data_IF_169739448413
#
_entry.id   IF_169739448413
#
_cell.length_a   1.000
_cell.length_b   1.000
_cell.length_c   1.000
_cell.angle_alpha   90.00
_cell.angle_beta   90.00
_cell.angle_gamma   90.00
#
_symmetry.space_group_name_H-M   'P 1'
#
loop_
_entity.id
_entity.type
_entity.pdbx_description
1 polymer ?
#
# COMPACT_ATOMS: atom_id res chain seq x y z
N UNK A 1 -69.76 -9.43 -42.23
CA UNK A 1 -69.41 -9.04 -41.82
C UNK A 1 -68.41 -9.15 -40.38
N UNK A 2 -68.49 -10.02 -39.90
CA UNK A 2 -67.77 -10.61 -38.32
C UNK A 2 -66.65 -11.51 -38.52
N UNK A 3 -66.20 -12.07 -39.93
CA UNK A 3 -64.78 -13.02 -40.45
C UNK A 3 -63.81 -11.68 -40.55
N UNK A 4 -64.19 -10.30 -40.81
CA UNK A 4 -62.90 -9.70 -41.22
C UNK A 4 -62.91 -8.68 -39.67
N UNK A 5 -63.55 -8.74 -38.93
CA UNK A 5 -63.35 -8.27 -37.73
C UNK A 5 -62.36 -9.09 -36.74
N UNK A 6 -62.27 -9.95 -36.65
CA UNK A 6 -61.86 -11.27 -35.69
C UNK A 6 -59.96 -10.97 -36.41
N UNK A 7 -60.18 -11.41 -37.70
CA UNK A 7 -58.67 -11.19 -38.51
C UNK A 7 -58.02 -9.73 -37.94
N UNK A 8 -58.94 -8.99 -38.00
CA UNK A 8 -58.10 -7.45 -37.37
C UNK A 8 -57.60 -7.54 -36.13
N UNK A 9 -58.14 -7.92 -34.78
CA UNK A 9 -58.36 -8.40 -33.93
C UNK A 9 -57.04 -9.35 -33.66
N UNK A 10 -56.83 -10.48 -33.84
CA UNK A 10 -55.88 -11.37 -34.54
C UNK A 10 -54.49 -10.57 -34.80
N UNK A 11 -54.89 -9.71 -35.62
CA UNK A 11 -53.57 -9.10 -36.57
C UNK A 11 -53.10 -7.79 -35.48
N UNK A 12 -53.65 -7.34 -34.84
CA UNK A 12 -53.51 -6.16 -33.55
C UNK A 12 -52.67 -6.67 -32.32
N UNK A 13 -53.26 -8.14 -31.80
CA UNK A 13 -52.91 -8.98 -30.62
C UNK A 13 -51.34 -9.61 -31.31
N UNK A 14 -51.06 -9.69 -32.26
CA UNK A 14 -49.62 -10.12 -32.84
C UNK A 14 -48.69 -9.23 -32.41
N UNK A 15 -49.30 -8.19 -33.69
CA UNK A 15 -48.49 -6.88 -33.44
C UNK A 15 -47.80 -6.18 -32.27
N UNK A 16 -48.72 -6.34 -31.14
CA UNK A 16 -48.53 -5.82 -29.77
C UNK A 16 -47.52 -6.41 -29.34
N UNK A 17 -47.80 -8.27 -29.61
CA UNK A 17 -46.36 -8.90 -28.95
C UNK A 17 -45.22 -8.45 -29.84
N UNK A 18 -45.20 -8.52 -30.80
CA UNK A 18 -44.07 -7.89 -31.37
C UNK A 18 -43.20 -6.75 -31.04
N UNK A 19 -44.13 -6.07 -30.44
CA UNK A 19 -43.93 -4.31 -30.19
C UNK A 19 -43.05 -4.33 -29.00
N UNK A 20 -44.12 -5.41 -28.23
CA UNK A 20 -43.54 -5.44 -27.25
C UNK A 20 -42.66 -6.23 -27.01
N UNK A 21 -41.93 -7.44 -27.39
CA UNK A 21 -40.84 -8.44 -27.73
C UNK A 21 -39.42 -7.27 -27.90
N UNK A 22 -40.04 -6.65 -29.67
CA UNK A 22 -38.95 -5.49 -29.62
C UNK A 22 -38.55 -5.12 -28.13
N UNK A 23 -39.37 -4.12 -27.97
CA UNK A 23 -39.04 -3.16 -26.92
C UNK A 23 -38.44 -3.86 -25.61
N UNK A 24 -38.79 -5.16 -25.17
CA UNK A 24 -38.04 -5.98 -24.28
C UNK A 24 -36.65 -6.40 -24.79
N UNK A 25 -36.01 -6.56 -25.96
CA UNK A 25 -35.03 -6.28 -26.85
C UNK A 25 -34.17 -5.01 -26.65
N UNK A 26 -34.92 -3.70 -26.98
CA UNK A 26 -34.42 -2.74 -27.10
C UNK A 26 -34.07 -2.17 -25.80
N UNK A 27 -34.84 -2.58 -24.07
CA UNK A 27 -34.19 -2.62 -22.96
C UNK A 27 -33.76 -3.38 -22.52
N UNK A 28 -33.35 -4.42 -22.86
CA UNK A 28 -32.45 -5.47 -22.11
C UNK A 28 -31.09 -5.67 -23.16
N UNK A 29 -30.99 -4.74 -24.17
CA UNK A 29 -29.48 -4.01 -24.25
C UNK A 29 -28.73 -3.01 -23.54
N UNK A 30 -29.34 -2.86 -21.63
CA UNK A 30 -28.58 -1.92 -20.98
C UNK A 30 -28.14 -3.14 -20.35
N UNK A 31 -26.98 -3.30 -20.99
CA UNK A 31 -26.19 -4.37 -20.26
C UNK A 31 -25.93 -3.44 -19.11
N UNK A 32 -26.17 -4.03 -17.74
CA UNK A 32 -25.59 -4.10 -16.89
C UNK A 32 -24.44 -4.59 -16.68
N UNK A 33 -23.47 -4.08 -17.07
CA UNK A 33 -22.04 -4.66 -16.86
C UNK A 33 -21.70 -3.52 -15.39
N UNK A 34 -21.29 -5.20 -14.43
CA UNK A 34 -20.42 -5.01 -13.88
C UNK A 34 -19.30 -4.37 -13.46
N UNK A 35 -18.96 -2.90 -13.49
CA UNK A 35 -17.47 -1.88 -13.52
C UNK A 35 -16.55 -2.97 -13.81
N UNK A 36 -16.22 -2.78 -15.13
CA UNK A 36 -14.46 -2.80 -15.06
C UNK A 36 -14.13 -1.31 -14.30
N UNK A 37 -13.17 -2.00 -13.40
CA UNK A 37 -12.09 -0.22 -12.99
C UNK A 37 -12.02 0.85 -14.04
N UNK A 38 -12.86 1.50 -14.15
CA UNK A 38 -12.95 3.04 -14.63
C UNK A 38 -12.86 3.60 -13.89
N UNK A 39 -11.87 4.58 -14.01
CA UNK A 39 -10.80 5.68 -13.10
C UNK A 39 -12.07 6.59 -13.32
N UNK A 40 -12.80 7.42 -12.43
CA UNK A 40 -13.84 8.66 -12.37
C UNK A 40 -13.18 9.89 -13.07
N UNK A 41 -13.21 10.49 -13.48
CA UNK A 41 -12.72 11.43 -14.21
C UNK A 41 -12.82 12.89 -12.79
N UNK A 42 -11.46 13.32 -12.58
CA UNK A 42 -11.85 13.86 -11.63
C UNK A 42 -12.54 15.27 -11.04
N UNK A 43 -12.92 15.42 -12.04
CA UNK A 43 -13.93 16.88 -11.49
C UNK A 43 -15.33 16.04 -10.90
N UNK A 44 -15.63 14.95 -11.61
CA UNK A 44 -16.85 14.34 -11.18
C UNK A 44 -16.81 13.48 -9.61
N UNK A 45 -15.21 13.15 -8.88
CA UNK A 45 -15.32 12.77 -8.25
C UNK A 45 -14.86 13.66 -7.34
N UNK A 46 -14.28 14.96 -7.83
CA UNK A 46 -15.10 16.27 -6.89
C UNK A 46 -16.49 16.74 -6.67
N UNK A 47 -17.27 16.80 -7.66
CA UNK A 47 -18.49 16.58 -7.27
C UNK A 47 -19.04 15.74 -6.28
N UNK A 48 -18.78 14.39 -6.49
CA UNK A 48 -19.13 13.47 -5.76
C UNK A 48 -18.95 13.76 -4.36
N UNK A 49 -17.25 14.30 -4.06
CA UNK A 49 -17.27 14.66 -2.22
C UNK A 49 -17.75 15.99 -2.22
N UNK A 50 -17.88 17.03 -3.16
CA UNK A 50 -19.05 18.05 -2.60
C UNK A 50 -20.46 17.68 -2.24
N UNK A 51 -20.67 16.79 -2.78
CA UNK A 51 -22.29 15.84 -2.39
C UNK A 51 -22.12 15.49 -0.60
N UNK A 52 -21.24 15.22 -0.07
CA UNK A 52 -20.93 14.66 1.14
C UNK A 52 -20.18 15.70 2.28
N UNK A 53 -21.07 16.32 3.42
CA UNK A 53 -20.78 17.76 4.16
C UNK A 53 -18.94 17.29 4.41
N UNK A 54 -18.89 16.02 4.65
CA UNK A 54 -18.11 15.70 6.03
C UNK A 54 -16.74 15.53 4.59
N UNK A 55 -16.90 15.46 3.69
CA UNK A 55 -15.94 15.04 2.59
C UNK A 55 -15.47 16.31 1.82
N UNK A 56 -16.49 17.55 2.21
CA UNK A 56 -16.82 18.86 1.39
C UNK A 56 -15.60 19.37 2.30
N UNK A 57 -16.17 19.47 3.66
CA UNK A 57 -15.03 20.47 4.82
C UNK A 57 -13.61 19.42 4.29
N UNK A 58 -13.25 18.06 4.35
CA UNK A 58 -12.18 17.76 4.16
C UNK A 58 -11.48 18.14 2.85
N UNK A 59 -12.40 18.52 1.89
CA UNK A 59 -11.39 18.99 0.93
C UNK A 59 -10.89 20.40 0.69
N UNK A 60 -12.09 21.13 1.43
CA UNK A 60 -11.30 22.19 1.85
C UNK A 60 -10.46 22.58 2.92
N UNK A 61 -10.53 21.96 3.39
CA UNK A 61 -8.86 21.68 4.51
C UNK A 61 -7.87 21.45 4.25
N UNK A 62 -8.20 20.43 2.91
CA UNK A 62 -6.91 20.00 1.96
C UNK A 62 -6.37 21.05 1.20
N UNK A 63 -7.17 21.98 0.53
CA UNK A 63 -7.16 23.23 -0.29
C UNK A 63 -6.37 24.16 0.33
N UNK A 64 -6.76 24.17 1.33
CA UNK A 64 -6.09 25.47 2.71
C UNK A 64 -4.50 25.22 2.91
N UNK A 65 -4.72 23.75 3.26
CA UNK A 65 -3.71 23.13 4.03
C UNK A 65 -2.22 23.04 3.18
N UNK A 66 -2.66 22.91 1.65
CA UNK A 66 -1.58 22.14 0.71
C UNK A 66 -1.51 23.42 -0.26
N UNK A 67 -1.82 24.70 0.02
CA UNK A 67 -1.74 25.52 -0.88
C UNK A 67 -0.10 26.02 -1.79
N UNK A 68 0.46 25.87 -0.18
CA UNK A 68 2.08 26.22 -0.50
C UNK A 68 2.97 25.42 -0.86
N UNK A 69 2.25 23.71 -1.65
CA UNK A 69 2.96 23.24 -2.38
C UNK A 69 2.34 22.92 -3.71
N UNK A 70 1.02 22.91 -3.76
CA UNK A 70 -0.15 23.33 -4.82
C UNK A 70 0.55 24.41 -5.63
N UNK A 71 0.99 25.54 -5.23
CA UNK A 71 1.69 26.76 -5.96
C UNK A 71 3.18 26.78 -6.11
N UNK A 72 3.98 25.86 -5.76
CA UNK A 72 5.26 25.36 -6.00
C UNK A 72 6.22 26.14 -4.92
N UNK A 73 5.97 27.13 -3.74
CA UNK A 73 5.93 27.51 -3.22
C UNK A 73 7.29 26.84 -2.08
N UNK A 74 6.72 25.17 -1.83
CA UNK A 74 7.68 24.38 -1.06
C UNK A 74 7.57 23.40 -1.38
N UNK A 75 8.63 22.70 -1.84
CA UNK A 75 8.77 21.12 -2.41
C UNK A 75 9.04 20.64 -0.75
N UNK A 76 9.03 20.71 0.84
CA UNK A 76 8.53 20.11 1.37
C UNK A 76 7.17 20.05 1.94
N UNK A 77 6.64 18.86 2.04
CA UNK A 77 5.38 18.91 2.67
C UNK A 77 4.97 19.49 4.07
N UNK A 78 4.26 20.52 4.42
CA UNK A 78 4.03 20.92 5.90
C UNK A 78 3.10 19.62 6.92
N UNK A 79 3.30 19.58 7.79
CA UNK A 79 3.10 18.34 8.97
C UNK A 79 0.97 18.66 8.43
N UNK A 80 0.30 19.82 8.49
CA UNK A 80 -1.20 20.37 8.46
C UNK A 80 -1.21 19.53 6.73
N UNK A 81 -0.41 19.81 5.91
CA UNK A 81 -0.88 19.56 4.38
C UNK A 81 -0.78 18.07 4.41
N UNK A 82 0.01 17.07 5.20
CA UNK A 82 -0.60 15.88 5.49
C UNK A 82 -1.31 15.23 6.26
N UNK A 83 -1.59 15.88 7.31
CA UNK A 83 -3.04 15.38 7.97
C UNK A 83 -3.83 15.63 7.43
N UNK A 84 -4.60 16.93 6.61
CA UNK A 84 -5.73 17.04 6.02
C UNK A 84 -5.63 16.36 4.54
N UNK A 85 -4.90 15.68 4.10
CA UNK A 85 -4.63 14.72 3.08
C UNK A 85 -5.01 13.41 3.96
N UNK A 86 -4.22 12.80 5.03
CA UNK A 86 -5.03 11.68 5.67
C UNK A 86 -6.63 11.93 6.34
N UNK A 87 -7.03 13.05 6.24
CA UNK A 87 -8.28 13.11 6.67
C UNK A 87 -9.51 12.94 5.71
N UNK A 88 -9.22 13.46 4.41
CA UNK A 88 -9.94 13.38 3.63
C UNK A 88 -9.62 11.98 2.83
N UNK A 89 -9.15 11.11 2.81
CA UNK A 89 -8.86 9.68 2.77
C UNK A 89 -9.44 9.29 3.35
N UNK A 90 -9.60 9.55 4.60
CA UNK A 90 -11.05 8.81 5.90
C UNK A 90 -12.62 8.94 5.44
N UNK A 91 -12.77 10.23 4.45
CA UNK A 91 -13.93 10.05 4.24
C UNK A 91 -14.20 9.27 3.06
N UNK A 92 -16.03 9.07 3.12
CA UNK A 92 -16.83 8.13 2.06
C UNK A 92 -16.01 8.14 0.33
N UNK A 93 -16.02 9.35 0.31
CA UNK A 93 -15.93 9.93 -1.75
C UNK A 93 -14.07 10.14 -1.47
N UNK A 94 -13.57 10.56 -0.64
CA UNK A 94 -12.07 11.20 -0.85
C UNK A 94 -11.10 10.42 -1.17
N UNK A 95 -10.81 9.03 -0.96
CA UNK A 95 -9.92 8.18 -1.76
C UNK A 95 -10.17 8.31 -3.49
N UNK A 96 -11.60 8.17 -3.49
CA UNK A 96 -12.01 8.59 -5.51
C UNK A 96 -10.98 9.77 -5.79
N UNK A 97 -10.56 10.41 -5.14
CA UNK A 97 -9.72 11.90 -5.73
C UNK A 97 -8.58 11.73 -5.97
N UNK A 98 -8.05 10.56 -4.96
CA UNK A 98 -6.70 10.52 -5.76
C UNK A 98 -6.11 9.68 -6.90
N UNK A 99 -7.16 8.33 -6.76
CA UNK A 99 -7.52 7.75 -8.46
C UNK A 99 -8.39 8.12 -9.88
N UNK A 100 -8.97 9.40 -9.78
CA UNK A 100 -9.43 10.12 -10.64
C UNK A 100 -8.43 9.88 -11.55
N UNK A 101 -9.10 10.14 -12.85
CA UNK A 101 -8.01 10.35 -14.30
C UNK A 101 -8.54 11.85 -14.61
N UNK A 102 -7.35 12.59 -14.53
CA UNK A 102 -7.10 14.30 -14.79
C UNK A 102 -7.61 14.09 -16.65
N UNK A 103 -8.04 13.49 -17.23
CA UNK A 103 -8.51 13.68 -18.89
C UNK A 103 -7.38 14.88 -19.45
N UNK A 104 -7.87 16.04 -19.85
CA UNK A 104 -6.70 16.53 -20.43
C UNK A 104 -6.63 18.12 -19.98
N UNK A 105 -6.89 17.68 -18.46
CA UNK A 105 -6.90 18.95 -17.40
C UNK A 105 -5.39 19.40 -16.96
N UNK A 106 -4.61 20.29 -17.47
CA UNK A 106 -3.32 20.52 -16.76
C UNK A 106 -3.29 20.73 -15.38
N UNK A 107 -3.87 21.22 -15.01
CA UNK A 107 -3.88 22.14 -13.77
C UNK A 107 -4.33 20.83 -12.82
N UNK A 108 -5.28 20.22 -13.32
CA UNK A 108 -5.31 18.93 -12.70
C UNK A 108 -4.09 18.20 -12.17
N UNK A 109 -3.34 17.47 -13.72
CA UNK A 109 -2.45 17.01 -13.28
C UNK A 109 -1.20 17.55 -12.48
N UNK A 110 -1.12 19.26 -12.68
CA UNK A 110 0.01 19.54 -12.11
C UNK A 110 -0.32 19.57 -10.45
N UNK A 111 -1.52 19.93 -9.82
CA UNK A 111 -1.85 19.75 -8.47
C UNK A 111 -1.83 17.93 -8.51
N UNK A 112 -2.10 17.16 -8.79
CA UNK A 112 -1.56 15.70 -8.62
C UNK A 112 -0.37 15.47 -8.20
N UNK A 113 0.27 15.94 -9.52
CA UNK A 113 1.91 15.86 -9.08
C UNK A 113 2.76 16.47 -8.11
N UNK A 114 2.13 17.89 -7.52
CA UNK A 114 3.20 18.57 -6.55
C UNK A 114 2.38 17.65 -5.40
N UNK A 115 1.34 17.59 -4.83
CA UNK A 115 0.96 16.86 -4.00
C UNK A 115 1.37 14.74 -3.47
N UNK A 116 1.46 14.77 -4.66
CA UNK A 116 2.12 12.92 -4.72
C UNK A 116 3.12 12.84 -3.58
N UNK A 117 4.15 13.83 -3.22
CA UNK A 117 5.40 13.55 -2.15
C UNK A 117 4.83 13.63 -0.71
N UNK A 118 3.45 14.94 -0.38
CA UNK A 118 2.61 14.73 0.58
C UNK A 118 1.33 13.38 0.60
N UNK A 119 1.51 12.71 -0.07
CA UNK A 119 0.41 11.72 0.56
C UNK A 119 0.54 10.32 1.38
N UNK A 120 0.33 10.51 2.06
CA UNK A 120 0.70 9.41 3.48
C UNK A 120 0.61 7.76 2.49
N UNK A 121 1.90 7.09 2.78
CA UNK A 121 1.84 5.94 1.72
C UNK A 121 0.50 5.10 2.23
N UNK A 122 -0.69 5.12 2.60
CA UNK A 122 -1.27 4.00 3.63
C UNK A 122 -1.95 3.25 2.94
N UNK A 123 -2.71 3.66 1.58
CA UNK A 123 -3.21 2.28 0.81
C UNK A 123 -3.20 1.90 -0.07
N UNK A 124 -2.07 2.27 -0.80
CA UNK A 124 -1.96 1.52 -2.37
C UNK A 124 -0.67 0.77 -2.07
N UNK A 125 0.54 0.95 -1.23
CA UNK A 125 1.49 0.32 -1.23
C UNK A 125 1.54 -0.40 0.50
N UNK A 126 1.42 -1.73 0.14
CA UNK A 126 1.24 -2.69 1.50
C UNK A 126 3.02 -2.84 2.45
N UNK A 127 2.98 -2.73 3.70
CA UNK A 127 4.27 -2.92 4.51
C UNK A 127 5.37 -4.51 4.18
N UNK A 128 5.55 -4.38 4.25
CA UNK A 128 6.72 -5.57 4.17
C UNK A 128 6.69 -6.39 5.35
N UNK A 129 6.19 -6.14 6.10
CA UNK A 129 5.67 -6.89 7.96
C UNK A 129 4.86 -7.30 7.44
N UNK A 130 3.73 -6.22 7.12
CA UNK A 130 2.16 -7.47 6.96
C UNK A 130 1.99 -7.95 5.90
N UNK A 131 2.76 -8.18 4.61
CA UNK A 131 2.91 -8.99 3.66
C UNK A 131 3.65 -10.08 3.90
N UNK A 132 4.49 -10.16 4.83
CA UNK A 132 4.98 -11.35 5.76
C UNK A 132 4.10 -12.14 6.46
N UNK A 133 3.34 -11.45 7.29
CA UNK A 133 2.34 -12.40 8.05
C UNK A 133 1.47 -13.17 7.03
N UNK A 134 0.90 -12.12 6.47
CA UNK A 134 -0.22 -12.92 5.19
C UNK A 134 0.70 -13.76 4.44
N UNK A 135 1.57 -14.33 3.98
CA UNK A 135 2.30 -15.04 3.41
C UNK A 135 2.55 -16.37 4.28
N UNK A 136 2.72 -16.21 5.71
CA UNK A 136 2.80 -17.14 6.83
C UNK A 136 2.07 -17.58 6.72
N UNK A 137 0.61 -17.11 7.04
CA UNK A 137 -0.58 -17.80 7.39
C UNK A 137 -1.08 -18.45 5.71
N UNK A 138 -0.74 -18.71 5.21
CA UNK A 138 -1.09 -19.86 3.59
C UNK A 138 -0.09 -20.38 3.46
N UNK A 139 -0.16 -21.73 3.64
CA UNK A 139 0.70 -22.84 4.28
C UNK A 139 1.80 -22.93 2.28
N UNK A 140 0.89 -22.87 1.71
CA UNK A 140 1.75 -22.93 0.33
C UNK A 140 3.00 -21.79 0.45
N UNK A 141 2.61 -20.80 0.51
CA UNK A 141 3.09 -19.43 0.74
C UNK A 141 4.23 -19.63 1.78
N UNK A 142 4.02 -19.72 2.69
CA UNK A 142 5.21 -20.42 4.03
C UNK A 142 6.12 -21.32 4.09
N UNK A 143 5.90 -22.37 3.06
CA UNK A 143 6.49 -23.06 2.72
C UNK A 143 7.37 -22.72 1.85
N UNK A 144 7.15 -22.10 0.60
CA UNK A 144 8.03 -21.26 -0.63
C UNK A 144 8.80 -20.54 0.47
N UNK A 145 8.32 -19.69 1.47
CA UNK A 145 9.18 -18.64 2.36
C UNK A 145 10.35 -19.33 2.84
N UNK A 146 10.13 -20.60 3.11
CA UNK A 146 11.30 -21.29 3.90
C UNK A 146 12.25 -21.87 2.94
N UNK A 147 11.93 -22.11 1.96
CA UNK A 147 12.53 -22.55 0.84
C UNK A 147 13.43 -21.45 0.03
N UNK A 148 12.91 -20.34 0.17
CA UNK A 148 13.88 -18.92 -0.09
C UNK A 148 14.79 -18.52 0.48
N UNK A 149 14.28 -18.60 1.81
CA UNK A 149 15.59 -18.10 3.47
C UNK A 149 16.07 -19.66 2.92
N UNK A 150 16.37 -20.99 3.06
CA UNK A 150 17.34 -21.79 2.25
C UNK A 150 18.30 -21.79 1.07
N UNK A 151 17.24 -21.46 0.17
CA UNK A 151 18.51 -21.79 -1.31
C UNK A 151 18.85 -20.45 -1.70
N UNK A 152 18.24 -19.18 -0.73
CA UNK A 152 18.93 -18.06 -1.49
C UNK A 152 19.92 -17.12 -0.07
N UNK A 153 20.18 -18.28 0.76
CA UNK A 153 21.33 -17.25 1.90
C UNK A 153 22.45 -16.54 0.92
N UNK A 154 23.14 -17.11 0.05
CA UNK A 154 24.18 -16.33 -0.21
C UNK A 154 23.86 -14.95 -0.70
N UNK A 155 22.65 -14.60 -1.54
CA UNK A 155 21.88 -13.56 -1.98
C UNK A 155 21.72 -12.60 -0.65
N UNK A 156 21.46 -12.87 0.33
CA UNK A 156 21.59 -12.23 2.03
C UNK A 156 22.67 -11.71 2.18
N UNK A 157 24.05 -12.73 1.62
CA UNK A 157 25.93 -12.20 1.39
C UNK A 157 25.85 -11.34 0.35
N UNK A 158 25.05 -10.78 -0.49
CA UNK A 158 25.69 -10.13 -1.35
C UNK A 158 26.06 -10.95 -2.55
N UNK A 159 25.55 -12.12 -2.51
CA UNK A 159 26.43 -12.58 -3.63
C UNK A 159 25.45 -12.62 -4.86
N UNK A 160 26.33 -13.53 -6.31
CA UNK A 160 25.00 -13.62 -7.40
C UNK A 160 24.13 -14.76 -7.16
N UNK A 161 23.06 -14.59 -7.32
CA UNK A 161 21.85 -15.61 -7.53
C UNK A 161 22.54 -17.18 -7.91
N UNK A 162 22.17 -18.65 -7.44
CA UNK A 162 22.36 -19.32 -7.93
C UNK A 162 21.22 -19.98 -8.93
N UNK A 163 21.51 -21.16 -9.71
CA UNK A 163 19.85 -21.43 -10.45
C UNK A 163 18.96 -21.87 -9.66
N UNK A 164 19.31 -22.67 -8.37
CA UNK A 164 18.64 -23.32 -7.41
C UNK A 164 17.53 -21.85 -6.72
N UNK A 165 18.38 -20.91 -6.36
CA UNK A 165 17.85 -19.92 -5.68
C UNK A 165 17.04 -18.96 -7.05
N UNK A 166 17.35 -18.75 -8.15
CA UNK A 166 16.34 -18.26 -9.56
C UNK A 166 14.65 -19.04 -9.48
N UNK A 167 15.13 -20.44 -9.57
CA UNK A 167 13.60 -21.07 -9.80
C UNK A 167 12.98 -21.08 -8.42
N UNK A 168 13.42 -20.84 -6.75
CA UNK A 168 12.67 -20.50 -5.66
C UNK A 168 12.40 -19.24 -5.82
N UNK A 169 12.46 -18.44 -6.06
CA UNK A 169 12.04 -16.62 -6.52
C UNK A 169 10.87 -16.90 -7.62
N UNK A 170 11.57 -17.63 -8.85
CA UNK A 170 9.97 -18.11 -9.88
C UNK A 170 9.01 -18.35 -9.12
N UNK A 171 9.11 -19.45 -8.34
CA UNK A 171 7.98 -20.39 -7.19
C UNK A 171 7.21 -19.05 -6.29
N UNK A 172 8.32 -18.83 -6.01
CA UNK A 172 7.49 -17.26 -5.09
C UNK A 172 6.65 -16.61 -5.71
N UNK A 173 7.09 -16.32 -6.68
CA UNK A 173 6.20 -15.08 -7.38
C UNK A 173 4.93 -15.67 -8.27
N UNK A 174 4.89 -16.85 -8.28
CA UNK A 174 3.90 -17.66 -8.80
C UNK A 174 2.42 -17.68 -7.57
N UNK A 175 2.96 -17.34 -6.49
CA UNK A 175 1.86 -17.31 -5.33
C UNK A 175 1.39 -16.50 -5.05
N UNK A 176 -0.08 -16.09 -5.43
CA UNK A 176 -0.46 -14.40 -5.05
C UNK A 176 -0.56 -13.63 -3.89
N UNK A 177 -0.02 -14.83 -2.43
CA UNK A 177 0.59 -14.03 -1.27
C UNK A 177 1.93 -13.32 -1.42
N UNK A 178 2.81 -14.27 -1.72
CA UNK A 178 4.38 -13.33 -2.05
C UNK A 178 4.60 -12.81 -3.05
N UNK A 179 3.63 -12.51 -4.11
CA UNK A 179 3.63 -11.73 -4.77
C UNK A 179 4.12 -10.28 -4.32
N UNK A 180 3.16 -9.80 -2.90
CA UNK A 180 2.78 -9.13 -2.50
C UNK A 180 4.42 -8.49 -1.73
N UNK A 181 4.96 -9.10 -1.30
CA UNK A 181 6.57 -9.46 -0.68
C UNK A 181 7.33 -8.96 -1.67
N UNK A 182 7.06 -9.12 -3.55
CA UNK A 182 7.70 -8.14 -4.09
C UNK A 182 7.70 -6.73 -4.26
N UNK A 183 6.08 -6.63 -3.97
CA UNK A 183 6.11 -5.03 -4.69
C UNK A 183 5.88 -4.05 -3.08
N UNK A 184 5.83 -4.66 -1.96
CA UNK A 184 6.01 -4.34 -0.96
C UNK A 184 6.62 -3.11 -0.34
N UNK A 185 6.69 -2.37 0.41
CA UNK A 185 7.48 -1.03 0.97
C UNK A 185 7.92 -1.69 2.71
N UNK A 186 9.43 -1.30 2.19
CA UNK A 186 10.35 -1.68 3.66
C UNK A 186 10.20 -0.85 4.95
N UNK A 187 9.25 -1.72 5.71
CA UNK A 187 8.85 -0.80 6.97
C UNK A 187 9.46 -1.87 7.90
N UNK A 188 9.07 -1.21 9.63
CA UNK A 188 9.08 -2.24 10.66
C UNK A 188 10.47 -2.48 11.21
N UNK A 189 11.32 -2.78 12.27
CA UNK A 189 13.02 -3.00 12.32
C UNK A 189 13.64 -3.37 11.70
N UNK A 190 13.14 -4.63 11.04
CA UNK A 190 13.64 -5.49 9.83
C UNK A 190 13.93 -4.51 8.34
N UNK A 191 13.42 -3.07 8.50
CA UNK A 191 13.38 -2.23 7.72
C UNK A 191 15.01 -2.02 5.98
N UNK A 192 16.33 -1.96 7.44
CA UNK A 192 17.45 -1.87 6.87
C UNK A 192 17.90 -3.01 5.89
N UNK A 193 17.38 -4.56 6.53
CA UNK A 193 17.69 -5.49 6.13
C UNK A 193 16.98 -5.69 4.90
N UNK A 194 15.69 -5.34 4.66
CA UNK A 194 14.82 -5.72 3.40
C UNK A 194 14.94 -4.63 2.42
N UNK A 195 15.26 -3.84 2.62
CA UNK A 195 15.98 -2.61 1.87
C UNK A 195 17.10 -3.72 0.87
N UNK A 196 18.27 -3.33 1.63
CA UNK A 196 19.72 -4.39 1.11
C UNK A 196 19.53 -6.20 0.44
N UNK A 197 18.01 -6.58 0.73
CA UNK A 197 17.58 -7.86 0.66
C UNK A 197 17.08 -7.74 -1.19
N UNK A 198 16.06 -6.70 -1.29
CA UNK A 198 15.51 -5.97 -2.19
C UNK A 198 16.83 -5.23 -3.06
N UNK A 199 17.41 -4.82 -2.51
CA UNK A 199 18.71 -4.29 -3.76
C UNK A 199 19.62 -5.83 -3.88
N UNK A 200 19.66 -5.83 -3.44
CA UNK A 200 20.51 -7.34 -3.45
C UNK A 200 19.72 -7.99 -4.67
N UNK A 201 18.43 -8.60 -4.94
CA UNK A 201 17.61 -9.80 -5.00
C UNK A 201 17.27 -8.69 -6.83
N UNK A 202 17.19 -7.23 -6.70
CA UNK A 202 17.08 -6.61 -8.21
C UNK A 202 18.48 -6.99 -9.06
N UNK A 203 19.46 -6.31 -8.20
CA UNK A 203 21.20 -6.27 -9.35
C UNK A 203 21.57 -7.98 -9.55
N UNK A 204 21.39 -8.59 -8.01
CA UNK A 204 22.41 -9.94 -8.45
C UNK A 204 21.63 -11.21 -9.31
N UNK A 205 20.51 -11.08 -9.22
CA UNK A 205 19.43 -12.36 -9.90
C UNK A 205 19.20 -11.98 -11.40
N UNK A 206 19.29 -10.89 -11.70
CA UNK A 206 19.22 -10.71 -13.33
C UNK A 206 19.74 -11.48 -13.95
N UNK A 207 19.29 -12.13 -14.81
CA UNK A 207 20.03 -12.98 -15.96
C UNK A 207 21.20 -12.69 -17.22
N UNK A 208 22.61 -12.35 -16.35
CA UNK A 208 23.23 -12.25 -16.56
C UNK A 208 24.31 -13.82 -16.32
N UNK A 209 23.56 -14.75 -17.45
CA UNK A 209 24.39 -15.80 -17.78
C UNK A 209 25.45 -15.65 -18.80
N UNK A 210 26.54 -15.63 -18.32
CA UNK A 210 27.45 -15.20 -18.91
C UNK A 210 28.92 -14.65 -18.44
N UNK A 211 29.16 -15.32 -17.04
CA UNK A 211 30.59 -15.45 -16.53
C UNK A 211 30.70 -17.37 -15.99
N UNK A 212 31.58 -17.93 -16.87
CA UNK A 212 32.36 -19.04 -16.27
C UNK A 212 32.69 -19.26 -14.91
N UNK A 213 31.74 -19.94 -14.23
CA UNK A 213 32.93 -20.10 -13.14
C UNK A 213 33.90 -20.36 -13.47
N UNK A 214 34.97 -19.28 -12.94
CA UNK A 214 36.33 -19.40 -12.62
C UNK A 214 36.58 -20.81 -11.77
N UNK A 215 36.93 -21.85 -12.26
CA UNK A 215 37.58 -22.93 -11.39
C UNK A 215 39.03 -22.11 -10.62
N UNK A 216 39.74 -22.12 -9.85
CA UNK A 216 41.24 -23.03 -9.29
C UNK A 216 41.47 -21.41 -8.65
N UNK A 217 41.32 -22.41 -7.64
CA UNK A 217 42.76 -23.12 -6.75
C UNK A 217 42.90 -23.57 -5.19
N UNK A 218 43.22 -24.96 -4.79
CA UNK A 218 42.98 -25.73 -3.98
C UNK A 218 44.43 -25.66 -3.69
N UNK A 219 44.82 -24.23 -2.51
CA UNK A 219 46.14 -24.76 -1.43
C UNK A 219 45.39 -25.02 -0.15
N UNK A 220 45.87 -26.30 0.30
CA UNK A 220 46.16 -26.69 1.48
C UNK A 220 47.45 -26.44 2.15
N UNK A 221 47.26 -25.58 3.11
CA UNK A 221 48.35 -25.40 3.89
C UNK A 221 47.57 -25.61 5.67
N UNK A 222 47.73 -26.52 6.19
CA UNK A 222 48.84 -26.64 7.15
C UNK A 222 49.15 -26.03 8.31
N UNK A 223 48.62 -26.85 9.27
CA UNK A 223 48.93 -26.36 11.27
C UNK A 223 49.48 -25.49 11.44
N UNK A 224 48.54 -24.62 12.44
CA UNK A 224 49.37 -24.33 13.74
C UNK A 224 47.93 -24.15 15.42
N UNK A 225 48.19 -25.81 15.81
CA UNK A 225 47.15 -25.17 17.20
C UNK A 225 47.85 -23.94 17.73
N UNK A 226 47.06 -23.37 18.50
CA UNK A 226 47.03 -22.39 20.09
C UNK A 226 46.11 -22.09 20.64
N UNK A 227 46.12 -22.87 21.78
CA UNK A 227 45.48 -22.32 23.00
C UNK A 227 43.73 -22.03 23.43
N UNK A 228 43.39 -22.27 24.59
CA UNK A 228 42.50 -21.80 24.98
C UNK A 228 42.47 -21.01 26.03
N UNK A 229 41.35 -19.94 26.17
CA UNK A 229 41.09 -19.26 27.24
C UNK A 229 39.67 -19.07 27.28
N UNK A 230 38.70 -19.86 28.77
CA UNK A 230 37.76 -19.82 29.12
C UNK A 230 37.92 -18.74 30.40
N UNK A 231 36.87 -17.41 30.66
CA UNK A 231 37.10 -16.67 31.82
C UNK A 231 35.62 -16.17 31.86
N UNK A 232 34.49 -16.62 32.14
CA UNK A 232 34.07 -16.03 33.80
C UNK A 232 33.31 -15.22 33.97
N UNK A 233 31.89 -15.81 34.54
CA UNK A 233 30.77 -14.65 34.38
C UNK A 233 31.14 -13.91 35.68
N UNK A 234 31.14 -12.81 35.51
CA UNK A 234 30.82 -11.92 37.04
C UNK A 234 29.47 -10.99 37.19
N UNK A 235 28.24 -11.49 37.72
CA UNK A 235 27.52 -10.69 38.49
C UNK A 235 27.29 -9.72 39.05
N UNK A 236 26.51 -8.88 39.03
CA UNK A 236 26.53 -7.77 40.04
C UNK A 236 25.41 -7.57 40.41
N UNK A 237 24.49 -7.96 41.68
CA UNK A 237 23.52 -7.61 42.36
C UNK A 237 23.77 -6.53 43.05
N UNK A 238 23.00 -5.48 42.45
CA UNK A 238 23.31 -4.01 43.45
C UNK A 238 21.88 -3.48 43.42
N UNK A 239 21.02 -3.84 43.79
CA UNK A 239 19.91 -2.66 44.70
C UNK A 239 20.23 -1.31 45.38
N UNK A 240 19.72 0.02 44.43
CA UNK A 240 18.81 0.86 44.81
C UNK A 240 19.01 1.93 43.85
N UNK A 241 17.67 2.23 44.50
CA UNK A 241 17.15 3.80 43.86
C UNK A 241 17.66 5.04 44.79
N UNK A 242 17.77 6.10 43.77
CA UNK A 242 17.59 7.56 44.58
C UNK A 242 18.23 8.77 43.61
N UNK A 243 16.84 9.38 43.03
CA UNK A 243 16.69 11.12 43.26
C UNK A 243 18.07 11.68 43.27
N UNK A 244 18.32 12.79 41.89
CA UNK A 244 18.82 13.94 42.17
C UNK A 244 17.88 15.12 41.72
N UNK A 245 17.00 15.50 41.81
CA UNK A 245 16.98 16.74 42.16
C UNK A 245 17.00 17.77 40.94
N UNK A 246 15.71 18.66 40.94
CA UNK A 246 15.48 20.52 40.90
C UNK A 246 15.85 21.03 39.81
N UNK A 247 15.22 22.65 38.87
CA UNK A 247 14.37 23.18 39.64
C UNK A 247 13.80 24.01 38.71
N UNK A 248 12.02 24.46 39.40
CA UNK A 248 11.64 25.84 38.47
C UNK A 248 11.21 25.79 36.99
N UNK A 249 10.07 26.01 37.07
CA UNK A 249 9.25 27.59 37.40
C UNK A 249 8.19 27.36 37.42
N UNK A 250 7.54 28.25 38.51
CA UNK A 250 6.34 28.47 38.96
C UNK A 250 5.45 29.15 38.27
N UNK A 251 4.11 29.12 38.30
CA UNK A 251 2.64 29.78 37.88
C UNK A 251 1.55 29.28 38.91
N UNK A 252 1.17 29.73 40.23
CA UNK A 252 0.48 30.93 40.39
C UNK A 252 -1.22 30.70 40.59
N UNK A 253 -1.35 30.71 41.91
CA UNK A 253 -2.99 31.17 42.15
C UNK A 253 -3.99 29.61 42.47
N UNK A 254 -4.25 29.18 43.87
CA UNK A 254 -5.03 29.10 44.26
C UNK A 254 -6.51 29.87 44.02
N UNK A 255 -7.13 29.00 44.44
CA UNK A 255 -8.59 29.41 45.66
C UNK A 255 -9.56 28.35 45.79
N UNK A 256 -9.79 27.96 46.94
CA UNK A 256 -10.62 27.87 47.47
C UNK A 256 -11.94 27.72 47.84
N UNK A 257 -12.90 27.42 47.36
CA UNK A 257 -14.31 28.00 48.91
C UNK A 257 -15.41 26.77 47.53
N UNK A 258 -15.70 26.22 48.70
CA UNK A 258 -17.27 25.95 48.98
C UNK A 258 -18.57 25.07 47.94
N UNK A 259 -18.53 24.05 48.54
CA UNK A 259 -19.98 23.46 48.67
C UNK A 259 -21.04 24.59 48.38
N UNK A 260 -21.48 24.40 47.93
CA UNK A 260 -23.12 24.39 48.11
C UNK A 260 -24.08 24.10 47.00
N UNK A 261 -25.52 23.45 47.07
CA UNK A 261 -26.90 23.44 46.79
C UNK A 261 -26.91 23.28 45.09
N UNK A 262 -27.84 22.38 44.29
CA UNK A 262 -28.64 21.66 44.85
C UNK A 262 -29.09 20.58 44.01
#
# INVERSE_FOLDING_TARGET
MMTCLWIRAIKTERAVLLICHVLIVITGFCDSSPNQNQRLVCWKAIFKCHGEPECHYAYDQYLHACASVISGARKKCPSHCISSLVQLNLTRSGPALEECDCAADPVCRSTKLAIEPCLPRTRTTMGCTEARIQCQMDMACSTAMRAYLFHCRKLFAGQRCSDSCRKIIANMRSLPKAQRLDTCVCDGPERNICEFIKLNMSTLCSASADAPAGSGFSVSEGDTEDDYMEEDYQYPESSSCSTSSQTLLLNTFTILTFTRFT
#
